data_IF_080966143965
#
_entry.id   IF_080966143965
#
_cell.length_a   1.000
_cell.length_b   1.000
_cell.length_c   1.000
_cell.angle_alpha   90.00
_cell.angle_beta   90.00
_cell.angle_gamma   90.00
#
_symmetry.space_group_name_H-M   'P 1'
#
loop_
_entity.id
_entity.type
_entity.pdbx_description
1 polymer ?
#
# COMPACT_ATOMS: atom_id res chain seq x y z
N UNK A 1 1.48 26.08 -37.72
CA UNK A 1 0.99 25.32 -36.57
C UNK A 1 2.25 25.54 -35.81
N UNK A 2 1.63 26.36 -34.56
CA UNK A 2 2.61 26.99 -33.34
C UNK A 2 2.49 25.75 -32.72
N UNK A 3 3.67 25.28 -32.30
CA UNK A 3 4.12 24.30 -31.41
C UNK A 3 4.12 25.11 -29.91
N UNK A 4 2.62 25.22 -29.14
CA UNK A 4 2.79 25.85 -27.66
C UNK A 4 3.83 25.15 -27.00
N UNK A 5 4.92 25.39 -26.98
CA UNK A 5 5.87 24.76 -25.71
C UNK A 5 5.11 25.28 -24.14
N UNK A 6 5.10 23.95 -23.54
CA UNK A 6 4.53 24.32 -22.63
C UNK A 6 4.49 24.98 -21.56
N UNK A 7 3.66 25.41 -20.82
CA UNK A 7 4.32 26.97 -19.88
C UNK A 7 5.11 26.11 -18.63
N UNK A 8 6.20 26.73 -18.91
CA UNK A 8 7.37 26.73 -17.80
C UNK A 8 7.23 26.38 -15.85
N UNK A 9 5.95 27.26 -16.46
CA UNK A 9 4.99 27.10 -14.32
C UNK A 9 4.37 25.82 -14.75
N UNK A 10 3.51 25.08 -15.60
CA UNK A 10 3.21 24.31 -15.73
C UNK A 10 4.13 22.91 -15.73
N UNK A 11 5.15 23.09 -15.96
CA UNK A 11 5.97 22.11 -16.44
C UNK A 11 6.62 21.75 -15.13
N UNK A 12 6.96 22.72 -14.11
CA UNK A 12 7.23 22.65 -12.64
C UNK A 12 6.07 22.10 -11.59
N UNK A 13 4.95 22.19 -11.57
CA UNK A 13 3.84 22.13 -10.84
C UNK A 13 4.01 20.50 -10.96
N UNK A 14 3.56 20.03 -12.58
CA UNK A 14 3.53 18.67 -13.21
C UNK A 14 4.67 17.97 -12.06
N UNK A 15 5.91 18.40 -12.00
CA UNK A 15 7.16 18.16 -11.29
C UNK A 15 7.13 17.53 -9.93
N UNK A 16 6.79 19.03 -9.47
CA UNK A 16 6.57 18.51 -7.62
C UNK A 16 5.50 17.31 -7.54
N UNK A 17 4.42 17.46 -8.11
CA UNK A 17 3.17 16.08 -7.70
C UNK A 17 3.99 15.27 -8.33
N UNK A 18 4.57 14.59 -9.18
CA UNK A 18 5.28 13.37 -9.69
C UNK A 18 5.78 13.06 -8.32
N UNK A 19 7.05 14.03 -8.29
CA UNK A 19 8.25 13.72 -6.82
C UNK A 19 7.14 13.21 -5.72
N UNK A 20 6.04 13.83 -5.10
CA UNK A 20 5.31 14.11 -4.07
C UNK A 20 4.33 12.67 -4.04
N UNK A 21 3.90 12.33 -5.75
CA UNK A 21 3.56 10.79 -5.80
C UNK A 21 4.39 9.91 -5.72
N UNK A 22 5.34 9.55 -6.09
CA UNK A 22 6.70 9.17 -6.03
C UNK A 22 6.95 8.49 -3.96
N UNK A 23 7.05 9.94 -3.61
CA UNK A 23 7.10 9.49 -1.79
C UNK A 23 5.90 9.08 -1.45
N UNK A 24 4.91 9.33 -1.56
CA UNK A 24 3.52 8.22 -1.29
C UNK A 24 4.01 6.79 -1.53
N UNK A 25 4.44 6.22 -2.78
CA UNK A 25 4.54 5.35 -3.64
C UNK A 25 5.37 4.41 -2.87
N UNK A 26 6.84 5.20 -2.25
CA UNK A 26 7.35 4.60 -1.51
C UNK A 26 7.21 4.29 0.22
N UNK A 27 6.44 5.04 0.68
CA UNK A 27 6.04 5.10 1.81
C UNK A 27 4.58 3.96 1.73
N UNK A 28 4.01 4.02 0.58
CA UNK A 28 3.10 2.52 0.84
C UNK A 28 3.56 1.61 0.81
N UNK A 29 4.31 1.49 -0.54
CA UNK A 29 5.48 0.20 -0.29
C UNK A 29 5.87 -0.28 1.06
N UNK A 30 6.91 0.40 1.63
CA UNK A 30 7.16 -0.14 3.12
C UNK A 30 6.31 -0.44 4.36
N UNK A 31 5.25 0.25 4.38
CA UNK A 31 3.62 0.28 4.92
C UNK A 31 3.07 -1.11 4.81
N UNK A 32 3.07 -1.49 3.43
CA UNK A 32 2.62 -2.78 2.82
C UNK A 32 3.51 -3.96 3.32
N UNK A 33 4.88 -3.59 3.02
CA UNK A 33 5.95 -4.98 3.51
C UNK A 33 5.43 -4.73 5.08
N UNK A 34 5.82 -4.08 5.77
CA UNK A 34 5.48 -4.35 7.60
C UNK A 34 4.70 -5.08 7.67
N UNK A 35 3.53 -4.01 7.53
CA UNK A 35 1.88 -4.76 7.36
C UNK A 35 1.95 -6.42 7.27
N UNK A 36 2.65 -6.59 5.76
CA UNK A 36 2.27 -8.51 5.21
C UNK A 36 3.61 -8.86 6.29
N UNK A 37 4.54 -8.52 6.84
CA UNK A 37 4.91 -8.88 8.02
C UNK A 37 4.53 -9.35 9.51
N UNK A 38 3.98 -8.39 9.64
CA UNK A 38 2.68 -8.71 11.37
C UNK A 38 1.81 -9.82 10.90
N UNK A 39 1.06 -9.61 9.59
CA UNK A 39 0.29 -10.71 9.25
C UNK A 39 0.81 -12.51 9.57
N UNK A 40 1.85 -12.29 9.03
CA UNK A 40 2.66 -13.48 8.90
C UNK A 40 2.82 -14.34 10.46
N UNK A 41 3.35 -13.38 10.67
CA UNK A 41 3.80 -13.00 12.40
C UNK A 41 2.71 -13.65 13.42
N UNK A 42 1.69 -12.67 13.27
CA UNK A 42 -0.24 -12.96 13.90
C UNK A 42 -0.17 -14.62 13.48
N UNK A 43 0.10 -15.49 12.45
CA UNK A 43 -1.13 -16.15 11.36
C UNK A 43 0.37 -17.30 11.96
N UNK A 44 1.29 -16.83 12.56
CA UNK A 44 1.56 -18.48 13.11
C UNK A 44 1.64 -18.44 14.71
N UNK A 45 1.69 -17.27 15.41
CA UNK A 45 1.01 -17.51 16.78
C UNK A 45 -0.15 -17.88 16.77
N UNK A 46 -1.41 -17.71 16.10
CA UNK A 46 -2.90 -18.17 16.07
C UNK A 46 -2.42 -19.63 16.02
N UNK A 47 -1.48 -20.30 14.80
CA UNK A 47 -1.41 -21.19 14.64
C UNK A 47 -0.94 -22.45 16.23
N UNK A 48 0.02 -21.81 16.81
CA UNK A 48 0.61 -22.26 17.64
C UNK A 48 -0.36 -21.96 18.91
N UNK A 49 -1.13 -21.22 19.08
CA UNK A 49 -2.02 -21.18 20.46
C UNK A 49 -3.31 -22.07 19.98
N UNK A 50 -3.39 -22.43 18.87
CA UNK A 50 -4.86 -23.66 18.03
C UNK A 50 -4.05 -24.93 18.50
N UNK A 51 -2.96 -25.06 17.69
CA UNK A 51 -2.09 -26.33 18.75
C UNK A 51 -1.94 -26.66 20.13
N UNK A 52 -2.24 -25.82 20.97
CA UNK A 52 -1.71 -25.69 22.26
C UNK A 52 -3.20 -26.26 23.09
N UNK A 53 -4.20 -26.23 21.77
CA UNK A 53 -5.80 -26.26 22.42
C UNK A 53 -6.50 -24.57 23.30
N UNK A 54 -5.64 -24.20 22.97
CA UNK A 54 -6.26 -22.26 23.61
C UNK A 54 -7.31 -21.98 22.38
N UNK A 55 -8.91 -21.57 23.24
CA UNK A 55 -9.78 -20.71 22.24
C UNK A 55 -9.33 -19.71 21.34
N UNK A 56 -9.04 -19.43 19.84
CA UNK A 56 -8.54 -18.89 19.41
C UNK A 56 -9.80 -18.13 18.22
N UNK A 57 -10.70 -18.35 18.15
CA UNK A 57 -12.03 -17.45 17.74
C UNK A 57 -11.33 -15.65 17.88
N UNK A 58 -11.29 -15.20 18.65
CA UNK A 58 -11.52 -14.05 18.59
C UNK A 58 -9.90 -13.72 17.72
N UNK A 59 -8.69 -14.15 17.84
CA UNK A 59 -7.56 -13.94 17.25
C UNK A 59 -7.49 -14.37 15.75
N UNK A 60 -8.28 -15.32 15.31
CA UNK A 60 -8.57 -15.48 13.57
C UNK A 60 -9.43 -14.11 13.32
N UNK A 61 -10.60 -14.11 13.96
CA UNK A 61 -11.34 -13.04 13.57
C UNK A 61 -10.49 -11.35 12.99
N UNK A 62 -9.15 -11.23 14.19
CA UNK A 62 -8.67 -10.11 13.99
C UNK A 62 -7.57 -10.26 12.77
N UNK A 63 -7.27 -11.79 13.07
CA UNK A 63 -6.09 -12.33 11.35
C UNK A 63 -6.82 -11.61 10.37
N UNK A 64 -8.42 -12.29 10.34
CA UNK A 64 -8.91 -12.22 8.47
C UNK A 64 -8.81 -10.47 8.65
N UNK A 65 -9.36 -9.73 9.38
CA UNK A 65 -9.23 -7.81 9.45
C UNK A 65 -7.68 -7.81 9.41
N UNK A 66 -6.70 -8.37 9.50
CA UNK A 66 -5.27 -7.82 9.20
C UNK A 66 -5.41 -8.42 7.94
N UNK A 67 -5.91 -9.23 7.26
CA UNK A 67 -5.33 -9.83 6.14
C UNK A 67 -6.49 -8.72 5.12
N UNK A 68 -7.58 -8.88 5.71
CA UNK A 68 -8.45 -7.56 4.48
C UNK A 68 -8.15 -6.29 4.16
N UNK A 69 -7.53 -5.88 5.39
CA UNK A 69 -6.77 -4.27 5.14
C UNK A 69 -5.59 -4.34 4.83
N UNK A 70 -4.69 -5.43 4.63
CA UNK A 70 -3.41 -5.50 3.94
C UNK A 70 -4.07 -5.50 2.30
N UNK A 71 -5.40 -6.63 1.73
CA UNK A 71 -5.63 -6.29 0.15
C UNK A 71 -6.06 -4.75 0.23
N UNK A 72 -6.96 -4.19 1.10
CA UNK A 72 -7.34 -2.54 0.84
C UNK A 72 -5.92 -2.07 0.39
N UNK A 73 -4.83 -2.01 1.63
CA UNK A 73 -3.06 -1.29 1.16
C UNK A 73 -3.07 -1.40 -0.41
N UNK A 74 -2.91 -2.74 -0.87
CA UNK A 74 -2.64 -3.21 -2.10
C UNK A 74 -3.16 -2.46 -3.21
N UNK A 75 -4.74 -2.13 -3.03
CA UNK A 75 -5.42 -1.72 -4.07
C UNK A 75 -5.17 -0.08 -3.98
N UNK A 76 -4.59 0.46 -2.52
CA UNK A 76 -4.28 1.44 -3.35
C UNK A 76 -3.21 1.88 -3.33
N UNK A 77 -2.34 0.93 -3.34
CA UNK A 77 -1.00 1.15 -3.96
C UNK A 77 -1.23 0.88 -5.40
N UNK A 78 -2.01 -0.21 -6.01
CA UNK A 78 -2.01 -0.24 -7.58
C UNK A 78 -3.09 1.10 -8.07
N UNK A 79 -3.88 2.16 -7.63
CA UNK A 79 -4.17 3.51 -8.00
C UNK A 79 -3.31 4.32 -8.11
N UNK A 80 -2.19 4.64 -6.83
CA UNK A 80 -1.39 5.30 -7.48
C UNK A 80 -0.34 4.61 -8.32
N UNK A 81 -0.20 3.89 -8.70
CA UNK A 81 0.52 3.36 -10.23
C UNK A 81 0.06 4.19 -11.41
N UNK A 82 -0.92 3.34 -11.46
CA UNK A 82 -2.16 3.99 -12.66
C UNK A 82 -2.25 5.10 -12.58
N UNK A 83 -2.58 6.20 -11.86
CA UNK A 83 -2.31 7.47 -11.54
C UNK A 83 -0.82 8.00 -12.46
N UNK A 84 0.45 7.25 -11.64
CA UNK A 84 1.67 7.88 -12.37
C UNK A 84 1.62 7.64 -13.81
N UNK A 85 1.41 6.21 -13.98
CA UNK A 85 1.18 5.94 -15.40
C UNK A 85 0.04 6.41 -16.50
N UNK A 86 -0.61 7.05 -16.19
CA UNK A 86 -1.52 8.14 -17.05
C UNK A 86 -0.81 9.41 -17.00
N UNK A 87 0.10 9.60 -16.05
CA UNK A 87 0.77 11.20 -16.30
C UNK A 87 2.16 10.73 -16.92
N UNK A 88 2.19 9.92 -17.96
CA UNK A 88 3.29 9.86 -18.93
C UNK A 88 3.19 10.21 -20.27
#
# INVERSE_FOLDING_TARGET
>A
MPITTPDPEQAHARRVWLEREHEHLVQANQLLADWKRRVLDQMIIVEDLRAKGYDTALAEALLETMQRTLEEGRRHQQLILEALSLSR
#
